data_IF_617739169045
#
_entry.id   IF_617739169045
#
_cell.length_a   1.000
_cell.length_b   1.000
_cell.length_c   1.000
_cell.angle_alpha   90.00
_cell.angle_beta   90.00
_cell.angle_gamma   90.00
#
_symmetry.space_group_name_H-M   'P 1'
#
loop_
_entity.id
_entity.type
_entity.pdbx_description
1 polymer ?
#
# COMPACT_ATOMS: atom_id res chain seq x y z
N UNK A 1 -22.69 -4.42 25.55
CA UNK A 1 -23.06 -5.49 24.89
C UNK A 1 -22.34 -5.29 23.70
N UNK A 2 -21.85 -4.24 22.76
CA UNK A 2 -21.54 -3.56 21.86
C UNK A 2 -19.98 -4.37 21.31
N UNK A 3 -19.27 -3.99 21.96
CA UNK A 3 -17.81 -4.28 21.67
C UNK A 3 -17.45 -5.84 22.19
N UNK A 4 -18.44 -6.63 23.09
CA UNK A 4 -18.21 -8.17 23.73
C UNK A 4 -18.74 -8.81 21.63
N UNK A 5 -19.41 -8.32 21.19
CA UNK A 5 -19.94 -8.81 19.73
C UNK A 5 -18.92 -8.82 18.59
N UNK A 6 -17.83 -7.45 18.81
CA UNK A 6 -17.01 -6.89 18.28
C UNK A 6 -15.60 -8.03 18.46
N UNK A 7 -15.38 -8.17 19.65
CA UNK A 7 -14.33 -8.80 20.54
C UNK A 7 -14.57 -10.55 19.74
N UNK A 8 -15.97 -10.91 20.06
CA UNK A 8 -16.00 -12.14 19.20
C UNK A 8 -15.64 -12.31 17.63
N UNK A 9 -16.40 -10.97 16.85
CA UNK A 9 -15.93 -11.29 15.62
C UNK A 9 -14.60 -10.83 15.31
N UNK A 10 -13.57 -10.82 16.10
CA UNK A 10 -12.43 -10.56 15.71
C UNK A 10 -12.00 -11.54 15.95
N UNK A 11 -11.96 -12.54 17.86
CA UNK A 11 -11.69 -13.48 17.49
C UNK A 11 -11.88 -15.18 16.63
N UNK A 12 -12.92 -15.05 15.72
CA UNK A 12 -13.69 -15.56 14.85
C UNK A 12 -13.04 -15.34 13.29
N UNK A 13 -12.50 -13.85 13.27
CA UNK A 13 -11.88 -13.80 12.21
C UNK A 13 -10.17 -14.47 12.43
N UNK A 14 -9.79 -14.47 13.76
CA UNK A 14 -8.43 -14.73 13.72
C UNK A 14 -8.18 -16.12 13.29
N UNK A 15 -9.11 -16.59 13.50
CA UNK A 15 -9.26 -18.46 13.03
C UNK A 15 -8.88 -18.44 11.27
N UNK A 16 -9.53 -17.82 10.78
CA UNK A 16 -9.17 -17.76 9.05
C UNK A 16 -8.84 -16.61 8.35
N UNK A 17 -8.28 -15.48 9.08
CA UNK A 17 -7.75 -14.50 8.39
C UNK A 17 -6.55 -14.41 9.32
N UNK A 18 -5.18 -13.20 8.15
CA UNK A 18 -4.17 -13.00 8.81
C UNK A 18 -4.52 -11.51 9.73
N UNK A 19 -4.04 -11.33 11.24
CA UNK A 19 -3.78 -10.56 11.69
C UNK A 19 -3.95 -9.24 11.44
N UNK A 20 -3.32 -8.61 10.23
CA UNK A 20 -3.49 -7.60 9.43
C UNK A 20 -4.71 -7.32 8.88
N UNK A 21 -4.97 -8.24 7.64
CA UNK A 21 -6.31 -8.09 7.56
C UNK A 21 -7.64 -7.78 8.65
N UNK A 22 -7.64 -8.49 9.81
CA UNK A 22 -8.73 -8.43 11.14
C UNK A 22 -8.33 -6.88 11.35
N UNK A 23 -7.03 -6.49 11.62
CA UNK A 23 -7.18 -4.83 12.09
C UNK A 23 -7.71 -3.86 11.21
N UNK A 24 -7.12 -4.11 9.81
CA UNK A 24 -7.78 -3.16 8.46
C UNK A 24 -9.44 -3.47 8.42
N UNK A 25 -10.06 -4.44 8.47
CA UNK A 25 -11.10 -4.60 8.81
C UNK A 25 -11.98 -3.69 10.49
N UNK A 26 -11.34 -3.96 11.10
CA UNK A 26 -11.70 -2.98 12.40
C UNK A 26 -11.43 -1.71 12.16
N UNK A 27 -10.27 -0.97 11.07
CA UNK A 27 -9.99 0.41 11.31
C UNK A 27 -11.52 0.69 10.32
N UNK A 28 -11.77 0.12 8.88
CA UNK A 28 -12.92 0.33 8.36
C UNK A 28 -14.25 0.55 9.15
N UNK A 29 -14.33 -0.62 10.44
CA UNK A 29 -15.54 -0.85 11.26
C UNK A 29 -15.40 0.41 12.32
N UNK A 30 -14.44 1.23 12.41
CA UNK A 30 -13.90 2.23 13.71
C UNK A 30 -14.63 3.40 12.89
N UNK A 31 -13.99 3.57 11.38
CA UNK A 31 -14.36 4.82 11.12
C UNK A 31 -15.92 4.75 10.43
N UNK A 32 -16.66 4.04 10.22
CA UNK A 32 -18.33 4.04 10.25
C UNK A 32 -18.83 4.30 11.35
N UNK A 33 -18.36 3.86 12.52
CA UNK A 33 -18.28 4.69 13.88
C UNK A 33 -18.65 5.75 13.98
N UNK A 34 -16.97 6.28 13.81
CA UNK A 34 -16.28 7.64 13.71
C UNK A 34 -17.61 8.77 12.84
N UNK A 35 -18.20 8.34 11.59
CA UNK A 35 -19.05 8.72 10.91
C UNK A 35 -20.99 8.84 11.76
N UNK A 36 -21.07 7.92 12.27
CA UNK A 36 -22.32 7.90 13.11
C UNK A 36 -22.11 8.77 14.63
N UNK A 37 -21.18 8.81 15.10
CA UNK A 37 -20.97 9.75 16.19
C UNK A 37 -20.94 11.24 15.27
N UNK A 38 -20.15 11.39 14.45
CA UNK A 38 -20.43 12.95 13.83
C UNK A 38 -22.03 13.39 13.47
N UNK A 39 -22.71 12.37 13.21
CA UNK A 39 -24.36 12.50 12.80
C UNK A 39 -25.26 12.42 14.30
N UNK A 40 -24.49 11.82 15.10
CA UNK A 40 -25.00 12.01 16.88
C UNK A 40 -25.86 10.72 16.76
N UNK A 41 -26.10 9.61 15.79
CA UNK A 41 -26.44 8.59 16.34
C UNK A 41 -26.05 7.90 17.71
N UNK A 42 -24.84 8.35 17.53
CA UNK A 42 -24.02 7.10 18.76
C UNK A 42 -22.99 8.42 19.44
N UNK A 43 -22.97 8.13 20.65
CA UNK A 43 -21.76 8.54 21.92
C UNK A 43 -20.31 7.98 21.84
N UNK A 44 -20.32 7.08 21.83
CA UNK A 44 -19.03 6.83 22.11
C UNK A 44 -18.75 5.53 20.34
N UNK A 45 -17.57 5.24 20.08
CA UNK A 45 -16.74 4.06 19.16
C UNK A 45 -16.91 2.98 19.91
N UNK A 46 -17.02 1.90 20.01
CA UNK A 46 -17.28 0.38 20.58
C UNK A 46 -15.92 -0.12 20.18
N UNK A 47 -15.74 0.02 19.16
CA UNK A 47 -13.75 -0.36 18.88
C UNK A 47 -12.92 0.02 19.20
N UNK A 48 -13.16 1.39 20.04
CA UNK A 48 -12.13 1.57 20.65
C UNK A 48 -11.88 0.66 21.43
N UNK A 49 -12.16 -0.02 22.27
CA UNK A 49 -12.34 -0.64 23.57
C UNK A 49 -12.09 -2.77 23.28
N UNK A 50 -12.02 -2.52 21.91
CA UNK A 50 -11.70 -4.22 21.50
C UNK A 50 -9.93 -4.28 21.05
N UNK A 51 -9.92 -5.30 21.97
CA UNK A 51 -8.41 -5.84 21.72
C UNK A 51 -7.85 -6.31 20.17
N UNK A 52 -6.97 -5.25 19.89
CA UNK A 52 -6.70 -5.72 18.28
C UNK A 52 -5.79 -6.60 18.40
N UNK A 53 -5.14 -7.29 16.92
CA UNK A 53 -4.67 -8.23 16.84
C UNK A 53 -3.18 -7.67 16.47
N UNK A 54 -1.74 -8.20 17.68
CA UNK A 54 -1.01 -8.16 17.76
C UNK A 54 -0.29 -8.32 16.02
N UNK A 55 0.54 -8.06 15.31
CA UNK A 55 1.41 -8.45 14.26
C UNK A 55 2.35 -7.99 13.73
N UNK A 56 3.39 -8.22 13.40
CA UNK A 56 4.63 -8.01 12.72
C UNK A 56 5.30 -8.28 11.02
N UNK A 57 4.47 -7.37 10.27
CA UNK A 57 4.61 -7.25 8.70
C UNK A 57 5.54 -6.50 8.11
N UNK A 58 6.89 -6.41 8.53
CA UNK A 58 7.88 -5.88 8.31
C UNK A 58 8.39 -6.70 6.78
N UNK A 59 8.48 -6.21 6.30
CA UNK A 59 9.46 -6.83 4.73
C UNK A 59 10.89 -6.35 4.63
N UNK A 60 11.49 -7.19 5.18
CA UNK A 60 12.75 -6.81 4.62
C UNK A 60 13.15 -7.59 3.37
N UNK A 61 13.87 -6.61 2.37
CA UNK A 61 13.98 -7.06 1.11
C UNK A 61 15.77 -6.34 0.93
N UNK A 62 16.70 -6.65 1.66
CA UNK A 62 18.07 -6.62 1.56
C UNK A 62 18.63 -7.69 0.35
N UNK A 63 18.64 -6.76 -0.80
CA UNK A 63 19.58 -7.41 -1.68
C UNK A 63 20.71 -6.83 -1.50
N UNK A 64 21.98 -8.22 -1.16
CA UNK A 64 23.31 -8.32 -1.75
C UNK A 64 23.53 -7.95 -2.56
N UNK A 65 24.76 -6.85 -2.98
CA UNK A 65 25.60 -6.28 -3.85
C UNK A 65 25.24 -7.44 -4.89
N UNK A 66 25.74 -9.00 -4.92
CA UNK A 66 25.95 -9.87 -5.62
C UNK A 66 24.38 -9.81 -6.35
N UNK A 67 23.49 -10.12 -5.71
CA UNK A 67 22.24 -9.98 -5.82
C UNK A 67 21.80 -9.05 -6.82
N UNK A 68 21.98 -7.88 -6.46
CA UNK A 68 21.50 -6.48 -6.94
C UNK A 68 21.76 -6.72 -8.48
N UNK A 69 23.49 -7.02 -8.68
CA UNK A 69 24.35 -7.25 -9.64
C UNK A 69 23.88 -8.25 -10.76
N UNK A 70 23.16 -9.05 -10.29
CA UNK A 70 22.64 -10.58 -10.80
C UNK A 70 20.97 -9.84 -11.61
N UNK A 71 20.44 -9.76 -10.52
CA UNK A 71 18.87 -9.09 -10.81
C UNK A 71 19.24 -7.94 -12.33
N UNK A 72 20.19 -6.74 -11.86
CA UNK A 72 20.24 -5.82 -13.47
C UNK A 72 20.91 -6.32 -13.81
N UNK A 73 21.93 -7.57 -14.52
CA UNK A 73 22.06 -8.31 -15.63
C UNK A 73 20.52 -8.98 -16.24
N UNK A 74 19.73 -9.50 -14.96
CA UNK A 74 18.76 -10.12 -15.85
C UNK A 74 18.00 -9.14 -16.49
N UNK A 75 18.00 -8.20 -15.64
CA UNK A 75 16.94 -7.32 -16.52
C UNK A 75 17.35 -6.22 -17.94
N UNK A 76 18.88 -6.02 -18.00
CA UNK A 76 19.30 -5.96 -19.44
C UNK A 76 19.24 -6.86 -19.99
N UNK A 77 19.18 -8.07 -19.98
CA UNK A 77 19.29 -8.94 -20.98
C UNK A 77 17.93 -9.82 -21.05
N UNK A 78 16.45 -9.20 -20.60
CA UNK A 78 15.51 -9.54 -20.47
C UNK A 78 15.17 -9.32 -22.51
N UNK A 79 14.38 -10.95 -22.33
CA UNK A 79 13.90 -11.23 -24.03
C UNK A 79 13.08 -9.94 -24.97
N UNK A 80 11.86 -9.85 -24.23
CA UNK A 80 10.99 -8.10 -24.53
C UNK A 80 11.43 -7.35 -23.93
N UNK A 81 11.21 -6.22 -25.17
CA UNK A 81 12.26 -4.91 -24.90
C UNK A 81 11.17 -4.11 -23.78
N UNK A 82 9.77 -4.21 -24.06
CA UNK A 82 8.80 -3.45 -23.19
C UNK A 82 8.97 -3.66 -21.67
N UNK A 83 9.12 -4.82 -21.38
CA UNK A 83 9.51 -5.25 -20.18
C UNK A 83 10.36 -4.87 -19.77
N UNK A 84 11.80 -4.69 -20.22
CA UNK A 84 13.28 -4.83 -20.38
C UNK A 84 13.17 -2.90 -19.67
N UNK A 85 12.45 -1.88 -20.67
CA UNK A 85 12.33 -0.72 -20.34
C UNK A 85 11.75 -0.23 -18.67
N UNK A 86 10.31 -1.15 -18.70
CA UNK A 86 9.61 -1.04 -17.72
C UNK A 86 10.96 -1.01 -16.44
N UNK A 87 11.64 -2.29 -16.28
CA UNK A 87 11.90 -2.73 -14.72
C UNK A 87 12.95 -1.85 -15.22
N UNK A 88 13.87 -0.88 -16.03
CA UNK A 88 14.71 -0.44 -15.90
C UNK A 88 14.22 1.04 -14.99
N UNK A 89 13.49 1.50 -15.68
CA UNK A 89 12.73 2.93 -14.97
C UNK A 89 12.46 2.16 -13.60
N UNK A 90 11.77 1.45 -13.21
CA UNK A 90 11.71 0.89 -12.01
C UNK A 90 12.80 0.91 -10.73
N UNK A 91 13.97 0.92 -11.16
CA UNK A 91 15.28 0.49 -10.84
C UNK A 91 15.36 2.05 -10.28
N UNK A 92 15.05 3.64 -10.87
CA UNK A 92 14.82 4.21 -10.02
C UNK A 92 14.23 4.98 -9.06
N UNK A 93 13.53 3.77 -8.32
CA UNK A 93 12.69 4.08 -7.24
C UNK A 93 11.21 4.20 -7.34
N UNK A 94 10.93 4.36 -8.17
CA UNK A 94 9.49 4.91 -8.72
C UNK A 94 8.37 3.61 -8.13
N UNK A 95 7.21 3.93 -8.15
CA UNK A 95 6.07 2.77 -7.89
C UNK A 95 5.82 2.29 -9.28
N UNK A 96 5.37 1.14 -9.52
CA UNK A 96 5.07 0.64 -10.41
C UNK A 96 3.85 1.40 -11.64
N UNK A 97 2.81 1.84 -10.95
CA UNK A 97 1.90 2.71 -11.05
C UNK A 97 2.44 3.88 -11.21
N UNK A 98 3.14 4.46 -11.44
CA UNK A 98 4.13 5.74 -11.75
C UNK A 98 4.58 5.83 -13.33
N UNK A 99 5.20 4.60 -13.57
CA UNK A 99 6.12 4.80 -14.23
C UNK A 99 4.68 3.76 -15.61
N UNK A 100 4.26 3.31 -15.64
CA UNK A 100 2.98 2.69 -16.31
C UNK A 100 1.97 3.73 -16.80
N UNK A 101 1.60 4.78 -16.01
CA UNK A 101 1.05 5.58 -16.66
C UNK A 101 1.71 6.88 -17.10
N UNK A 102 2.98 6.96 -17.43
CA UNK A 102 3.87 7.60 -18.17
C UNK A 102 3.13 7.91 -19.42
N UNK A 103 2.90 9.27 -19.68
CA UNK A 103 2.57 9.39 -21.02
C UNK A 103 3.83 10.93 -21.75
N UNK A 104 3.61 10.70 -22.70
CA UNK A 104 4.77 11.70 -23.55
C UNK A 104 4.40 13.08 -23.27
N UNK A 105 3.13 13.79 -23.02
CA UNK A 105 3.12 14.61 -22.78
C UNK A 105 3.74 15.42 -21.29
N UNK A 106 4.45 13.96 -20.06
CA UNK A 106 5.41 14.33 -19.30
C UNK A 106 6.52 14.06 -19.61
N UNK A 107 6.73 14.00 -20.55
CA UNK A 107 8.22 13.79 -20.48
C UNK A 107 9.01 14.72 -21.73
N UNK A 108 9.76 15.33 -21.27
CA UNK A 108 10.55 16.82 -22.05
C UNK A 108 12.11 15.74 -22.02
N UNK A 109 12.04 15.94 -23.62
CA UNK A 109 13.59 15.13 -24.24
C UNK A 109 14.75 16.27 -24.18
N UNK A 110 14.09 17.34 -24.45
CA UNK A 110 15.82 18.55 -24.26
C UNK A 110 15.74 18.50 -22.90
N UNK A 111 15.14 19.25 -22.04
CA UNK A 111 15.87 19.11 -20.60
C UNK A 111 16.34 17.70 -20.00
N UNK A 112 15.91 16.47 -20.61
CA UNK A 112 16.36 14.87 -20.39
C UNK A 112 15.40 14.90 -19.01
N UNK A 113 14.29 15.32 -18.51
CA UNK A 113 13.33 15.58 -17.17
C UNK A 113 12.06 14.73 -18.17
N UNK A 114 11.27 13.85 -17.13
CA UNK A 114 10.10 13.44 -16.76
C UNK A 114 9.46 14.02 -15.73
N UNK A 115 8.22 14.70 -15.69
CA UNK A 115 7.35 15.01 -14.82
C UNK A 115 6.39 13.84 -14.24
N UNK A 116 6.05 13.37 -13.32
CA UNK A 116 4.83 12.81 -12.93
C UNK A 116 3.96 13.48 -12.45
N UNK A 117 2.98 14.11 -12.53
CA UNK A 117 1.62 15.00 -11.59
C UNK A 117 1.40 14.47 -10.55
N UNK A 118 0.94 15.06 -9.76
CA UNK A 118 0.39 14.59 -8.38
C UNK A 118 -0.64 14.01 -8.08
N UNK A 119 -1.45 13.86 -9.48
CA UNK A 119 -2.77 13.40 -9.34
C UNK A 119 -2.17 11.88 -9.30
N UNK A 120 -1.57 11.24 -9.92
CA UNK A 120 -1.10 10.02 -9.55
C UNK A 120 -0.09 9.76 -8.84
N UNK A 121 0.09 10.57 -8.17
CA UNK A 121 1.06 10.50 -6.64
C UNK A 121 0.24 10.29 -5.28
N UNK A 122 0.52 8.77 -5.19
CA UNK A 122 -0.03 8.89 -3.41
C UNK A 122 0.14 9.98 -2.26
N UNK A 123 1.35 10.61 -2.75
CA UNK A 123 1.54 12.23 -1.67
C UNK A 123 0.81 12.96 -2.20
N UNK A 124 -0.72 13.13 -1.98
CA UNK A 124 -1.57 14.53 -2.26
C UNK A 124 -0.89 15.21 -1.50
N UNK A 125 -0.30 16.31 -1.98
CA UNK A 125 0.04 17.74 -1.24
C UNK A 125 -2.01 18.26 -0.73
N UNK A 126 -1.86 17.93 0.66
CA UNK A 126 -2.89 18.79 1.25
C UNK A 126 -2.87 19.97 1.27
#
# INVERSE_FOLDING_TARGET
MQVFHIQNFVNDLIKTRAPKTVDNLLADLSSIFKFAIKNKMMINNPVSQVDKPKYDNTRDFPLTLDESKRLFKTIINFKEQLYREIFTFLLHGRRKEEVLSLTWDMIDLEKRVYQIGFEINKAKKI
#
